data_IF_046723192112
#
_entry.id   IF_046723192112
#
_cell.length_a   1.000
_cell.length_b   1.000
_cell.length_c   1.000
_cell.angle_alpha   90.00
_cell.angle_beta   90.00
_cell.angle_gamma   90.00
#
_symmetry.space_group_name_H-M   'P 1'
#
loop_
_entity.id
_entity.type
_entity.pdbx_description
1 polymer ?
#
# COMPACT_ATOMS: atom_id res chain seq x y z
N UNK A 1 3.28 -8.59 -14.23
CA UNK A 1 4.11 -8.16 -13.85
C UNK A 1 3.56 -6.53 -13.37
N UNK A 2 3.21 -6.70 -11.93
CA UNK A 2 2.48 -5.74 -11.31
C UNK A 2 4.38 -5.17 -10.94
N UNK A 3 4.18 -4.04 -10.25
CA UNK A 3 5.34 -3.18 -9.65
C UNK A 3 4.95 -3.41 -8.34
N UNK A 4 6.27 -3.33 -7.92
CA UNK A 4 5.75 -3.35 -6.44
C UNK A 4 5.27 -2.28 -5.38
N UNK A 5 4.67 -2.62 -4.35
CA UNK A 5 4.33 -1.48 -3.63
C UNK A 5 4.54 -1.42 -2.31
N UNK A 6 4.85 -0.16 -1.79
CA UNK A 6 5.96 0.21 -0.74
C UNK A 6 4.88 0.52 0.30
N UNK A 7 5.20 -0.10 1.70
CA UNK A 7 4.27 0.54 2.76
C UNK A 7 4.99 1.54 3.43
N UNK A 8 4.80 2.93 3.54
CA UNK A 8 5.34 3.68 4.36
C UNK A 8 4.36 4.15 5.42
N UNK A 9 5.59 4.95 6.82
CA UNK A 9 4.79 5.67 7.80
C UNK A 9 5.94 6.40 8.32
N UNK A 10 5.68 7.54 8.30
CA UNK A 10 6.27 8.67 8.85
C UNK A 10 7.33 9.15 7.43
N UNK A 11 7.10 8.79 6.71
CA UNK A 11 7.80 9.33 5.32
C UNK A 11 9.29 7.88 5.41
N UNK A 12 8.88 6.52 5.95
CA UNK A 12 9.81 5.50 6.22
C UNK A 12 8.96 4.42 5.32
N UNK A 13 10.26 3.68 4.80
CA UNK A 13 9.36 2.80 3.86
C UNK A 13 9.81 1.62 4.97
N UNK A 14 8.68 1.18 5.28
CA UNK A 14 8.64 -0.24 6.21
C UNK A 14 8.88 -1.72 5.48
N UNK A 15 7.73 -1.52 5.03
CA UNK A 15 7.59 -3.15 3.85
C UNK A 15 7.52 -2.45 2.32
N UNK A 16 7.69 -3.98 1.93
CA UNK A 16 7.75 -3.44 0.08
C UNK A 16 7.25 -5.09 -0.31
N UNK A 17 6.29 -5.11 -0.93
CA UNK A 17 5.62 -6.46 -1.12
C UNK A 17 5.75 -6.10 -2.94
N UNK A 18 6.59 -7.46 -3.52
CA UNK A 18 6.48 -7.58 -5.11
C UNK A 18 5.23 -7.39 -5.87
N UNK A 19 4.23 -7.37 -5.30
CA UNK A 19 2.83 -7.30 -6.31
C UNK A 19 1.62 -7.34 -4.84
N UNK A 20 0.38 -7.15 -6.04
CA UNK A 20 -0.86 -6.67 -4.93
C UNK A 20 -0.95 -8.06 -4.67
N UNK A 21 -0.61 -9.71 -4.57
CA UNK A 21 -0.73 -11.13 -4.12
C UNK A 21 -0.35 -10.74 -2.61
N UNK A 22 0.77 -10.09 -2.22
CA UNK A 22 1.30 -10.92 -1.28
C UNK A 22 1.01 -8.98 -0.65
N UNK A 23 -0.05 -8.33 -0.83
CA UNK A 23 -0.66 -7.14 0.32
C UNK A 23 -1.28 -7.45 1.02
N UNK A 24 -1.98 -6.63 1.94
CA UNK A 24 -2.93 -6.91 3.11
C UNK A 24 -4.25 -6.62 2.19
N UNK A 25 -5.23 -7.64 3.29
CA UNK A 25 -6.72 -7.46 2.57
C UNK A 25 -7.10 -5.67 2.92
N UNK A 26 -8.06 -5.52 2.01
CA UNK A 26 -8.32 -3.98 1.79
C UNK A 26 -8.71 -3.24 3.46
N UNK A 27 -9.26 -4.35 4.04
CA UNK A 27 -10.14 -3.91 5.50
C UNK A 27 -8.97 -3.95 6.20
N UNK A 28 -7.43 -4.05 6.10
CA UNK A 28 -6.59 -4.14 7.07
C UNK A 28 -5.86 -2.76 6.34
N UNK A 29 -5.87 -2.95 5.10
CA UNK A 29 -4.69 -1.73 4.53
C UNK A 29 -5.67 -0.27 5.35
N UNK A 30 -7.40 -0.39 4.77
CA UNK A 30 -8.09 0.74 5.44
C UNK A 30 -7.76 1.36 6.92
N UNK A 31 -7.59 0.61 7.61
CA UNK A 31 -7.27 0.27 9.38
C UNK A 31 -6.07 1.12 8.94
N UNK A 32 -4.92 0.21 8.13
CA UNK A 32 -3.51 1.02 8.29
C UNK A 32 -3.16 2.21 7.81
N UNK A 33 -4.22 2.80 6.98
CA UNK A 33 -4.33 4.34 6.68
C UNK A 33 -4.74 5.23 7.66
N UNK A 34 -5.42 4.40 8.29
CA UNK A 34 -6.00 5.39 9.19
C UNK A 34 -4.66 5.15 10.80
N UNK A 35 -4.38 4.88 10.57
CA UNK A 35 -3.35 4.85 11.75
C UNK A 35 -1.93 5.20 11.21
N UNK A 36 -2.00 5.91 10.19
CA UNK A 36 -0.69 6.78 9.92
C UNK A 36 -0.28 6.18 8.72
N UNK A 37 -0.28 4.43 8.02
CA UNK A 37 0.35 4.32 6.85
C UNK A 37 -0.59 4.22 5.48
N UNK A 38 0.90 4.74 4.55
CA UNK A 38 0.53 4.90 3.17
C UNK A 38 1.35 3.84 2.21
N UNK A 39 0.30 3.43 1.41
CA UNK A 39 0.79 2.83 0.60
C UNK A 39 0.90 3.52 -0.85
N UNK A 40 2.30 2.97 -1.61
CA UNK A 40 2.89 3.94 -2.58
C UNK A 40 3.11 2.37 -3.88
N UNK A 41 2.77 3.20 -5.06
CA UNK A 41 3.01 1.79 -6.27
C UNK A 41 3.44 3.08 -7.84
N UNK A 42 4.43 3.32 -8.25
CA UNK A 42 5.27 3.09 -9.07
C UNK A 42 5.15 4.82 -8.92
N UNK A 43 5.80 5.06 -7.53
CA UNK A 43 5.58 6.49 -6.60
C UNK A 43 5.05 7.35 -6.49
N UNK A 44 3.23 6.79 -6.72
CA UNK A 44 1.87 7.20 -6.39
C UNK A 44 0.99 6.96 -5.69
N UNK A 45 0.74 7.07 -5.14
CA UNK A 45 -0.44 6.66 -3.83
C UNK A 45 -1.16 5.59 -4.60
N UNK A 46 -1.06 4.03 -4.01
CA UNK A 46 -1.69 3.15 -3.76
C UNK A 46 -3.28 3.50 -3.81
N UNK A 47 -4.27 3.14 -4.70
CA UNK A 47 -5.40 2.81 -3.86
C UNK A 47 -5.85 1.51 -4.13
N UNK A 48 -6.06 0.51 -3.27
CA UNK A 48 -6.60 -1.16 -3.37
C UNK A 48 -7.87 -0.45 -3.73
N UNK A 49 -8.79 -0.17 -3.01
CA UNK A 49 -10.32 0.21 -2.91
C UNK A 49 -10.79 0.85 -4.43
N UNK A 50 -9.93 1.62 -5.11
CA UNK A 50 -10.33 2.02 -6.49
C UNK A 50 -11.26 1.41 -7.21
N UNK A 51 -12.21 1.56 -7.78
CA UNK A 51 -12.72 0.69 -8.20
C UNK A 51 -13.67 1.47 -9.58
N UNK A 52 -13.95 1.16 -10.46
CA UNK A 52 -14.05 2.43 -11.40
C UNK A 52 -15.10 1.94 -11.36
#
# INVERSE_FOLDING_TARGET
MGSPIEVRRDGVVICVCKDESCLYPPEIMRDMKANGYKFYQDGKIYRPEKKE
#
